data_IF_650946406665
#
_entry.id   IF_650946406665
#
_cell.length_a   1.000
_cell.length_b   1.000
_cell.length_c   1.000
_cell.angle_alpha   90.00
_cell.angle_beta   90.00
_cell.angle_gamma   90.00
#
_symmetry.space_group_name_H-M   'P 1'
#
loop_
_entity.id
_entity.type
_entity.pdbx_description
1 polymer ?
#
# COMPACT_ATOMS: atom_id res chain seq x y z
N UNK A 1 0.15 -2.59 -0.88
CA UNK A 1 -1.10 -3.04 -1.25
C UNK A 1 -1.72 -2.24 -0.81
N UNK A 2 -3.12 -1.80 -0.72
CA UNK A 2 -4.64 -0.85 -0.14
C UNK A 2 -5.74 -2.14 0.10
N UNK A 3 -6.02 -1.99 1.74
CA UNK A 3 -7.69 -3.11 1.36
C UNK A 3 -8.86 -2.16 1.53
N UNK A 4 -9.55 -2.02 1.04
CA UNK A 4 -10.93 -1.30 1.01
C UNK A 4 -11.35 -1.38 -0.42
N UNK A 5 -12.62 -0.76 -0.01
CA UNK A 5 -13.42 -0.05 -1.18
C UNK A 5 -12.80 -0.20 -2.30
N UNK A 6 -13.16 -0.01 -3.60
CA UNK A 6 -12.53 0.96 -4.93
C UNK A 6 -13.12 1.90 -4.74
N UNK A 7 -14.54 1.85 -4.56
CA UNK A 7 -15.47 3.26 -4.49
C UNK A 7 -15.26 4.04 -2.99
N UNK A 8 -14.92 3.33 -2.44
CA UNK A 8 -14.59 4.25 -0.90
C UNK A 8 -13.80 5.66 -0.99
N UNK A 9 -14.39 6.55 -0.74
CA UNK A 9 -13.19 8.16 -1.18
C UNK A 9 -11.59 7.68 -0.34
N UNK A 10 -12.18 7.16 1.18
CA UNK A 10 -10.87 7.43 1.40
C UNK A 10 -9.50 6.39 0.97
N UNK A 11 -10.08 5.11 0.41
CA UNK A 11 -9.70 4.34 -0.80
C UNK A 11 -8.78 4.98 -1.73
N UNK A 12 -9.59 5.61 -2.34
CA UNK A 12 -9.16 6.27 -3.62
C UNK A 12 -8.42 7.32 -2.91
N UNK A 13 -8.10 8.01 -2.30
CA UNK A 13 -6.96 9.09 -1.65
C UNK A 13 -5.71 8.37 -1.57
N UNK A 14 -5.85 7.26 -0.59
CA UNK A 14 -4.80 6.12 -0.39
C UNK A 14 -3.98 5.75 -1.79
N UNK A 15 -5.06 5.39 -2.93
CA UNK A 15 -4.52 5.43 -4.29
C UNK A 15 -4.12 6.40 -4.82
N UNK A 16 -4.44 7.59 -5.02
CA UNK A 16 -4.25 8.88 -5.29
C UNK A 16 -2.71 9.11 -5.35
N UNK A 17 -2.20 9.07 -3.10
CA UNK A 17 -0.94 9.21 -2.76
C UNK A 17 -0.15 8.55 -3.85
N UNK A 18 -0.08 7.11 -3.68
CA UNK A 18 0.63 6.30 -4.34
C UNK A 18 1.26 6.47 -5.76
N UNK A 19 -0.07 6.91 -6.52
CA UNK A 19 -0.01 7.30 -8.44
C UNK A 19 0.98 8.29 -8.51
N UNK A 20 0.46 9.68 -7.00
CA UNK A 20 1.47 10.86 -7.42
C UNK A 20 2.85 10.64 -7.51
N UNK A 21 3.66 9.60 -6.94
CA UNK A 21 4.67 9.48 -6.74
C UNK A 21 5.22 8.38 -7.88
N UNK A 22 6.58 8.97 -8.11
CA UNK A 22 7.50 7.63 -8.94
C UNK A 22 8.18 6.89 -8.35
N UNK A 23 7.70 5.85 -8.16
CA UNK A 23 8.22 4.38 -7.26
C UNK A 23 9.02 3.76 -8.26
N UNK A 24 10.23 3.33 -8.32
CA UNK A 24 10.71 2.31 -9.85
C UNK A 24 10.21 1.09 -8.77
N UNK A 25 9.83 -0.07 -10.03
CA UNK A 25 9.79 -1.00 -9.84
C UNK A 25 8.20 -1.76 -8.58
N UNK A 26 7.66 -0.48 -8.14
CA UNK A 26 6.44 -0.43 -7.69
C UNK A 26 5.55 -1.57 -8.50
N UNK A 27 4.65 -2.36 -7.38
CA UNK A 27 3.44 -3.20 -7.55
C UNK A 27 2.39 -2.55 -6.52
N UNK A 28 1.43 -1.66 -7.25
CA UNK A 28 0.30 -1.35 -6.22
C UNK A 28 -1.06 -2.48 -6.69
N UNK A 29 -1.28 -3.52 -5.48
CA UNK A 29 -2.58 -4.08 -5.31
C UNK A 29 -3.66 -3.39 -4.78
N UNK A 30 -5.04 -3.57 -4.79
CA UNK A 30 -6.04 -2.61 -4.66
C UNK A 30 -6.79 -3.61 -3.94
N UNK A 31 -7.28 -4.26 -2.72
CA UNK A 31 -7.67 -5.38 -2.52
C UNK A 31 -9.50 -5.00 -1.95
N UNK A 32 -10.48 -4.96 -3.17
CA UNK A 32 -11.38 -4.83 -2.73
C UNK A 32 -12.55 -5.57 -1.95
N UNK A 33 -13.07 -5.55 -0.49
CA UNK A 33 -13.38 -6.98 -0.13
C UNK A 33 -15.21 -7.25 -0.24
N UNK A 34 -15.66 -6.16 -1.67
CA UNK A 34 -16.84 -6.90 -2.73
C UNK A 34 -16.21 -7.08 -3.77
N UNK A 35 -15.20 -7.45 -4.24
CA UNK A 35 -14.91 -7.59 -5.41
C UNK A 35 -14.34 -9.09 -5.46
N UNK A 36 -14.29 -10.39 -5.84
CA UNK A 36 -13.79 -11.79 -5.88
C UNK A 36 -12.19 -11.44 -6.19
N UNK A 37 -11.59 -10.85 -4.98
CA UNK A 37 -10.13 -10.57 -5.28
C UNK A 37 -8.97 -12.13 -4.56
N UNK A 38 -8.00 -12.38 -5.74
CA UNK A 38 -7.14 -13.57 -5.70
C UNK A 38 -6.66 -13.77 -4.37
N UNK A 39 -6.93 -15.14 -3.91
CA UNK A 39 -6.49 -15.97 -2.70
C UNK A 39 -5.34 -15.30 -1.88
N UNK A 40 -4.62 -14.80 -2.66
CA UNK A 40 -3.13 -13.72 -2.02
C UNK A 40 -3.56 -12.98 -1.46
N UNK A 41 -4.20 -11.78 -2.03
CA UNK A 41 -5.20 -10.62 -0.89
C UNK A 41 -6.16 -11.01 -0.18
N UNK A 42 -6.50 -12.12 0.11
CA UNK A 42 -7.74 -12.71 0.97
C UNK A 42 -7.39 -13.19 2.29
N UNK A 43 -5.49 -12.61 2.44
CA UNK A 43 -5.27 -12.53 3.71
C UNK A 43 -5.13 -11.53 4.49
N UNK A 44 -5.26 -10.36 3.26
CA UNK A 44 -5.16 -9.04 3.98
C UNK A 44 -6.34 -8.52 4.03
N UNK A 45 -6.98 -8.49 5.81
CA UNK A 45 -7.79 -7.65 6.11
C UNK A 45 -7.78 -6.97 6.52
N UNK A 46 -8.27 -5.89 5.78
CA UNK A 46 -8.79 -4.18 6.22
C UNK A 46 -8.67 -3.89 7.72
N UNK A 47 -8.16 -3.05 8.62
CA UNK A 47 -8.29 -3.12 9.97
C UNK A 47 -10.16 -2.79 10.03
N UNK A 48 -10.80 -3.70 9.99
CA UNK A 48 -12.67 -3.45 9.79
C UNK A 48 -12.60 -3.06 8.95
N UNK A 49 -13.84 -1.30 8.62
CA UNK A 49 -14.10 -0.91 7.93
C UNK A 49 -13.60 0.18 6.52
N UNK A 50 -12.18 0.30 7.67
CA UNK A 50 -11.09 1.69 7.22
C UNK A 50 -10.06 1.10 6.54
N UNK A 51 -10.02 1.85 5.53
CA UNK A 51 -9.13 1.46 4.14
C UNK A 51 -7.96 1.54 4.82
N UNK A 52 -6.70 0.28 4.47
CA UNK A 52 -5.32 0.31 5.22
C UNK A 52 -4.48 0.45 4.15
N UNK A 53 -3.43 0.84 3.92
CA UNK A 53 -2.51 0.72 3.33
C UNK A 53 -0.98 -0.06 3.81
N UNK A 54 -0.55 -1.14 3.06
CA UNK A 54 0.20 -1.76 3.29
C UNK A 54 1.66 -1.66 2.34
N UNK A 55 2.91 -0.92 2.51
CA UNK A 55 3.96 -1.20 2.13
C UNK A 55 4.82 -1.99 2.20
N UNK A 56 5.25 -2.87 1.26
CA UNK A 56 5.64 -4.14 1.61
C UNK A 56 7.18 -3.74 1.01
N UNK A 57 8.61 -4.16 1.30
CA UNK A 57 9.69 -3.80 0.60
C UNK A 57 10.70 -5.49 0.44
N UNK A 58 11.01 -6.07 -0.27
CA UNK A 58 12.19 -7.19 0.59
C UNK A 58 11.35 -8.42 1.03
N UNK A 59 9.80 -8.55 1.12
CA UNK A 59 9.21 -9.56 1.05
C UNK A 59 9.14 -8.99 3.02
N UNK A 60 9.10 -7.87 3.47
CA UNK A 60 8.78 -7.24 4.84
C UNK A 60 7.58 -6.07 4.64
N UNK A 61 7.02 -6.25 5.56
CA UNK A 61 5.42 -5.48 5.34
C UNK A 61 5.92 -3.90 6.41
N UNK A 62 5.83 -3.09 6.91
CA UNK A 62 5.81 -1.80 7.45
C UNK A 62 4.45 -1.80 8.21
N UNK A 63 4.38 -1.54 9.36
CA UNK A 63 3.25 -1.34 10.16
C UNK A 63 2.11 -1.15 9.36
N UNK A 64 0.70 -1.66 8.94
CA UNK A 64 -0.16 -0.58 8.52
C UNK A 64 -0.79 0.96 8.94
N UNK A 65 -1.05 1.54 7.73
CA UNK A 65 -1.32 2.71 8.21
C UNK A 65 -3.02 2.99 7.24
N UNK A 66 -3.53 3.92 8.17
CA UNK A 66 -4.55 4.05 7.23
C UNK A 66 -4.61 5.87 7.24
N UNK A 67 -3.98 6.59 7.66
CA UNK A 67 -3.72 8.03 7.14
C UNK A 67 -2.73 8.24 5.97
N UNK A 68 -3.33 9.45 5.25
CA UNK A 68 -2.72 9.84 4.36
C UNK A 68 -1.14 10.19 4.50
N UNK A 69 -0.83 11.09 5.22
CA UNK A 69 0.73 11.76 5.85
C UNK A 69 1.35 10.46 5.78
N UNK A 70 0.97 9.17 6.89
CA UNK A 70 1.85 8.13 7.23
C UNK A 70 2.44 7.24 6.39
N UNK A 71 1.23 7.03 4.82
CA UNK A 71 1.82 6.89 4.29
C UNK A 71 2.36 7.17 2.87
N UNK A 72 2.62 8.99 2.79
CA UNK A 72 3.45 9.56 2.00
C UNK A 72 5.17 9.89 2.78
N UNK A 73 5.05 9.48 4.26
CA UNK A 73 6.20 9.40 4.93
C UNK A 73 7.09 7.75 5.37
N UNK A 74 5.88 6.42 4.51
CA UNK A 74 6.60 5.27 4.18
C UNK A 74 7.05 5.30 2.61
N UNK A 75 6.74 6.14 1.55
CA UNK A 75 6.69 6.07 0.48
C UNK A 75 7.83 6.47 0.53
N UNK A 76 8.48 7.61 0.80
CA UNK A 76 9.34 8.89 0.66
C UNK A 76 10.81 7.91 0.99
N UNK A 77 10.29 7.25 2.33
CA UNK A 77 11.37 6.26 3.26
C UNK A 77 12.40 6.26 1.59
N UNK A 78 13.69 6.56 1.79
CA UNK A 78 14.58 5.83 0.94
C UNK A 78 15.05 4.27 1.51
N UNK A 79 14.56 3.60 0.18
CA UNK A 79 14.62 1.80 0.18
C UNK A 79 16.41 1.36 0.88
N UNK A 80 16.84 1.13 1.40
CA UNK A 80 18.07 0.98 1.81
C UNK A 80 18.93 0.80 0.50
N UNK A 81 19.33 1.71 -0.04
CA UNK A 81 19.87 1.29 -1.54
C UNK A 81 20.88 -0.26 -1.18
N UNK A 82 20.98 -1.02 -2.51
CA UNK A 82 21.59 -2.12 -2.56
C UNK A 82 23.18 -1.74 -2.34
N UNK A 83 24.13 -2.26 -1.97
CA UNK A 83 25.48 -2.34 -1.15
C UNK A 83 26.23 -1.49 -2.70
N UNK A 84 26.45 0.15 -2.26
CA UNK A 84 27.12 0.84 -3.45
C UNK A 84 28.92 0.23 -3.04
N UNK A 85 28.98 -1.01 -4.12
CA UNK A 85 30.34 -1.17 -4.39
C UNK A 85 31.20 0.00 -5.19
N UNK A 86 32.20 0.48 -4.26
CA UNK A 86 33.09 1.28 -5.26
C UNK A 86 34.61 0.60 -4.94
#
# INVERSE_FOLDING_TARGET
>A
LIAGGCTDPRTLELVRVVRSRLLPGRVLAVADPAADSPVVLSRIRGTGDVPTAYVCRRYACSLPVTDVKELESLLDEPTPSAPQNN
#
